data_IF_280863604257
#
_entry.id   IF_280863604257
#
_cell.length_a   1.000
_cell.length_b   1.000
_cell.length_c   1.000
_cell.angle_alpha   90.00
_cell.angle_beta   90.00
_cell.angle_gamma   90.00
#
_symmetry.space_group_name_H-M   'P 1'
#
loop_
_entity.id
_entity.type
_entity.pdbx_description
1 polymer ?
#
# COMPACT_ATOMS: atom_id res chain seq x y z
N UNK A 1 30.37 20.75 -11.82
CA UNK A 1 29.75 19.65 -11.46
C UNK A 1 28.21 19.78 -10.85
N UNK A 2 27.21 18.54 -11.80
CA UNK A 2 26.51 18.06 -11.19
C UNK A 2 25.95 16.86 -10.79
N UNK A 3 25.89 16.13 -9.27
CA UNK A 3 25.94 15.38 -9.26
C UNK A 3 23.94 14.76 -9.05
N UNK A 4 23.82 13.91 -10.52
CA UNK A 4 22.05 13.76 -10.10
C UNK A 4 22.04 12.34 -9.41
N UNK A 5 21.14 12.71 -8.28
CA UNK A 5 20.29 11.88 -7.29
C UNK A 5 19.27 11.76 -8.41
N UNK A 6 18.85 10.72 -8.86
CA UNK A 6 17.42 9.86 -9.35
C UNK A 6 16.82 10.52 -7.59
N UNK A 7 15.62 11.21 -7.78
CA UNK A 7 14.51 11.35 -6.59
C UNK A 7 14.05 9.91 -6.44
N UNK A 8 14.57 8.82 -5.76
CA UNK A 8 13.83 7.59 -4.95
C UNK A 8 11.92 8.43 -4.83
N UNK A 9 11.36 7.16 -5.71
CA UNK A 9 10.17 7.32 -5.14
C UNK A 9 9.62 7.51 -3.82
N UNK A 10 8.55 8.00 -3.40
CA UNK A 10 8.76 7.47 -1.72
C UNK A 10 7.29 6.66 -2.03
N UNK A 11 7.12 5.69 -0.88
CA UNK A 11 5.92 5.06 -0.95
C UNK A 11 5.20 5.09 0.52
N UNK A 12 3.99 5.38 1.11
CA UNK A 12 3.59 5.89 2.51
C UNK A 12 3.57 4.05 2.96
N UNK A 13 3.62 3.68 4.63
CA UNK A 13 2.80 2.73 5.10
C UNK A 13 2.02 3.09 6.23
N UNK A 14 0.89 2.22 6.48
CA UNK A 14 0.01 3.09 7.34
C UNK A 14 -0.56 1.56 8.01
N UNK A 15 -1.30 1.85 9.52
CA UNK A 15 -2.05 0.36 10.27
C UNK A 15 -1.22 -0.07 10.71
N UNK A 16 -0.99 -1.27 11.07
CA UNK A 16 -0.71 -2.32 12.17
C UNK A 16 0.73 -2.61 11.70
N UNK A 17 1.55 -1.66 11.59
CA UNK A 17 2.97 -2.30 11.11
C UNK A 17 4.04 -1.26 12.53
N UNK A 18 5.34 -1.73 13.04
CA UNK A 18 5.82 -1.36 14.22
C UNK A 18 6.08 0.16 13.55
N UNK A 19 6.80 0.74 12.41
CA UNK A 19 6.89 2.51 12.49
C UNK A 19 6.74 2.54 10.83
N UNK A 20 4.89 3.65 11.46
CA UNK A 20 4.18 3.68 10.10
C UNK A 20 4.69 5.21 9.34
N UNK A 21 4.74 5.64 8.37
CA UNK A 21 5.49 6.53 7.97
C UNK A 21 5.82 6.49 6.30
N UNK A 22 6.50 7.63 5.71
CA UNK A 22 7.07 7.59 4.40
C UNK A 22 8.53 6.72 4.30
N UNK A 23 8.67 6.03 3.20
CA UNK A 23 9.64 5.57 2.54
C UNK A 23 10.11 5.61 1.32
N UNK A 24 11.24 6.04 1.34
CA UNK A 24 12.17 6.24 0.16
C UNK A 24 12.58 4.44 -0.71
N UNK A 25 11.73 4.20 -2.33
CA UNK A 25 11.59 3.42 -3.12
C UNK A 25 13.15 2.57 -3.44
N UNK A 26 14.05 1.97 -2.58
CA UNK A 26 15.37 1.76 -3.28
C UNK A 26 15.12 -0.13 -3.87
N UNK A 27 15.59 0.17 -5.37
CA UNK A 27 15.30 -0.69 -5.92
C UNK A 27 14.17 -1.53 -5.85
N UNK A 28 13.88 -2.69 -6.13
CA UNK A 28 13.06 -3.64 -6.66
C UNK A 28 12.15 -3.41 -5.23
N UNK A 29 11.42 -2.68 -5.26
CA UNK A 29 10.42 -2.72 -3.57
C UNK A 29 9.12 -3.59 -3.47
N UNK A 30 9.10 -4.82 -2.78
CA UNK A 30 7.51 -5.43 -2.61
C UNK A 30 6.70 -5.23 -1.23
N UNK A 31 6.09 -5.49 -1.24
CA UNK A 31 5.09 -5.68 0.20
C UNK A 31 5.46 -6.48 0.73
N UNK A 32 6.68 -7.36 1.07
CA UNK A 32 7.52 -8.03 1.63
C UNK A 32 8.58 -7.45 2.73
N UNK A 33 9.45 -6.65 1.38
CA UNK A 33 10.37 -5.75 1.93
C UNK A 33 9.29 -4.61 2.32
N UNK A 34 8.55 -3.87 1.62
CA UNK A 34 8.16 -2.83 3.04
C UNK A 34 7.87 -3.07 4.10
N UNK A 35 7.11 -4.29 4.82
CA UNK A 35 6.72 -4.76 5.94
C UNK A 35 8.24 -5.14 6.44
N UNK A 36 9.38 -5.81 5.83
CA UNK A 36 10.36 -5.55 6.25
C UNK A 36 11.11 -4.24 6.84
N UNK A 37 10.97 -3.31 6.27
CA UNK A 37 11.58 -1.91 6.41
C UNK A 37 10.91 -1.22 8.06
N UNK A 38 9.61 -1.42 7.54
CA UNK A 38 8.65 -0.94 8.91
C UNK A 38 9.02 -1.39 10.04
N UNK A 39 9.73 -2.26 10.47
CA UNK A 39 10.76 -3.48 11.51
C UNK A 39 9.19 -4.93 11.49
N UNK A 40 8.26 -4.90 10.52
CA UNK A 40 7.29 -6.04 10.72
C UNK A 40 5.98 -5.15 11.36
N UNK A 41 5.60 -6.11 11.06
CA UNK A 41 3.72 -6.07 11.27
C UNK A 41 3.88 -6.19 12.96
N UNK A 42 3.12 -5.53 13.58
CA UNK A 42 2.39 -5.73 15.11
C UNK A 42 1.40 -7.03 15.31
N UNK A 43 1.83 -7.42 16.41
CA UNK A 43 0.80 -8.94 16.78
C UNK A 43 -0.62 -8.98 16.37
N UNK A 44 -0.93 -7.89 16.36
CA UNK A 44 -2.21 -7.55 16.36
C UNK A 44 -2.91 -7.17 14.80
N UNK A 45 -1.81 -7.46 13.84
CA UNK A 45 -2.20 -7.47 12.64
C UNK A 45 -2.63 -8.46 11.85
N UNK A 46 -3.58 -8.74 10.77
CA UNK A 46 -4.02 -9.52 9.92
C UNK A 46 -3.79 -9.85 8.84
N UNK A 47 -2.57 -10.67 8.48
CA UNK A 47 -1.50 -10.74 7.76
C UNK A 47 -1.96 -11.13 5.85
N UNK A 48 -3.49 -11.51 6.31
CA UNK A 48 -4.64 -11.73 4.77
C UNK A 48 -5.17 -10.08 4.46
N UNK A 49 -4.97 -9.32 5.41
CA UNK A 49 -5.72 -7.43 5.46
C UNK A 49 -4.57 -6.59 4.73
N UNK A 50 -3.25 -7.03 4.00
CA UNK A 50 -2.95 -5.91 3.28
C UNK A 50 -3.24 -5.13 2.01
N UNK A 51 -3.37 -4.03 1.96
CA UNK A 51 -3.84 -3.85 0.54
C UNK A 51 -3.27 -2.05 0.29
N UNK A 52 -2.61 -2.01 -1.37
CA UNK A 52 -1.45 -1.31 -1.81
C UNK A 52 -3.08 -0.23 -2.15
N UNK A 53 -2.74 1.00 -2.13
CA UNK A 53 -3.49 1.88 -2.77
C UNK A 53 -2.53 2.40 -3.64
N UNK A 54 -2.84 2.39 -5.14
CA UNK A 54 -2.26 3.05 -6.02
C UNK A 54 -2.75 4.12 -6.85
N UNK A 55 -2.38 5.29 -7.65
CA UNK A 55 -3.72 6.53 -7.37
C UNK A 55 -2.43 6.45 -9.16
N UNK A 56 -3.63 6.13 -10.16
CA UNK A 56 -2.99 6.27 -11.64
C UNK A 56 -4.50 7.04 -12.02
N UNK A 57 -3.68 7.92 -12.77
CA UNK A 57 -4.89 8.81 -14.15
C UNK A 57 -6.18 9.25 -13.41
N UNK A 58 -5.74 9.79 -11.89
CA UNK A 58 -7.35 10.00 -11.41
C UNK A 58 -7.95 9.65 -10.84
N UNK A 59 -7.76 8.01 -10.99
CA UNK A 59 -8.15 6.72 -10.43
C UNK A 59 -7.51 6.28 -8.98
N UNK A 60 -8.58 5.58 -8.01
CA UNK A 60 -7.47 5.02 -6.81
C UNK A 60 -7.57 3.64 -6.87
N UNK A 61 -6.93 3.24 -7.39
CA UNK A 61 -7.06 1.36 -7.36
C UNK A 61 -6.35 1.07 -5.94
N UNK A 62 -7.74 -0.11 -5.82
CA UNK A 62 -7.07 -0.73 -4.00
C UNK A 62 -6.92 -2.72 -5.02
N UNK A 63 -5.22 -2.58 -4.47
CA UNK A 63 -4.72 -4.31 -4.86
C UNK A 63 -5.10 -4.54 -3.30
N UNK A 64 -5.52 -5.97 -3.61
CA UNK A 64 -5.19 -6.74 -2.35
C UNK A 64 -4.41 -7.57 -2.09
N UNK A 65 -2.88 -7.36 -1.72
CA UNK A 65 -2.28 -8.45 -1.34
C UNK A 65 -1.98 -9.51 -0.53
N UNK A 66 -2.09 -10.70 -0.31
CA UNK A 66 -1.92 -12.05 0.59
C UNK A 66 -0.67 -11.93 1.21
N UNK A 67 -0.07 -11.14 2.15
CA UNK A 67 1.12 -11.85 2.52
C UNK A 67 1.41 -13.35 3.10
N UNK A 68 0.65 -13.84 3.34
CA UNK A 68 0.73 -15.75 3.81
C UNK A 68 1.24 -15.92 2.25
N UNK A 69 0.66 -15.96 1.39
CA UNK A 69 0.78 -16.68 0.03
C UNK A 69 2.11 -15.92 -0.33
N UNK A 70 2.49 -14.49 -0.61
CA UNK A 70 3.46 -13.84 -0.92
C UNK A 70 4.31 -14.18 -0.64
N UNK A 71 4.14 -14.77 0.77
CA UNK A 71 5.89 -15.29 1.65
C UNK A 71 5.96 -16.78 1.77
N UNK A 72 5.15 -17.34 1.16
CA UNK A 72 5.18 -19.12 0.25
C UNK A 72 5.31 -18.79 -1.17
N UNK A 73 5.74 -17.56 -1.87
CA UNK A 73 6.16 -17.55 -3.26
C UNK A 73 4.62 -18.08 -3.91
N UNK A 74 3.67 -17.91 -3.39
CA UNK A 74 2.10 -18.34 -4.27
C UNK A 74 2.01 -17.83 -4.65
N UNK A 75 1.78 -16.43 -4.48
CA UNK A 75 0.95 -14.74 -5.07
C UNK A 75 1.97 -14.30 -5.95
N UNK A 76 1.96 -13.53 -6.98
CA UNK A 76 3.00 -12.83 -7.55
C UNK A 76 3.54 -11.83 -6.97
N UNK A 77 4.55 -11.16 -7.09
CA UNK A 77 5.33 -10.27 -5.82
C UNK A 77 4.79 -8.80 -6.71
N UNK A 78 3.86 -8.11 -5.80
CA UNK A 78 3.33 -7.05 -6.09
C UNK A 78 4.65 -5.76 -6.01
N UNK A 79 5.20 -5.34 -7.40
CA UNK A 79 6.01 -4.35 -7.02
C UNK A 79 5.14 -2.96 -6.76
N UNK A 80 5.93 -1.79 -6.17
CA UNK A 80 5.50 -0.88 -4.86
C UNK A 80 6.12 0.35 -6.17
N UNK A 81 5.05 1.48 -6.32
CA UNK A 81 5.22 2.26 -7.36
C UNK A 81 5.49 3.87 -6.11
N UNK A 82 6.15 4.44 -6.82
CA UNK A 82 5.99 5.75 -6.02
C UNK A 82 4.59 6.39 -6.01
N UNK A 83 4.57 6.91 -4.66
CA UNK A 83 3.13 7.85 -4.54
C UNK A 83 2.09 6.32 -4.20
N UNK A 84 2.48 5.07 -4.21
CA UNK A 84 1.86 4.00 -3.30
C UNK A 84 1.67 3.92 -1.90
N UNK A 85 0.28 3.79 -1.30
CA UNK A 85 0.11 4.10 0.00
C UNK A 85 -0.19 2.31 0.27
N UNK A 86 0.57 1.61 1.36
CA UNK A 86 0.40 0.65 2.13
C UNK A 86 -0.40 0.04 3.22
N UNK A 87 -1.28 -0.43 3.32
CA UNK A 87 -2.49 -0.21 4.44
C UNK A 87 -2.49 -1.52 5.12
N UNK A 88 -1.77 -2.00 6.11
CA UNK A 88 -1.90 -3.07 6.72
C UNK A 88 -3.34 -2.96 8.11
N UNK A 89 -3.61 -3.71 7.95
CA UNK A 89 -5.18 -4.20 8.75
C UNK A 89 -5.04 -4.78 10.36
N UNK A 90 -5.76 -3.70 11.24
CA UNK A 90 -5.84 -4.39 12.33
C UNK A 90 -7.41 -5.38 12.06
N UNK A 91 -7.64 -6.10 13.07
CA UNK A 91 -8.49 -7.03 13.29
C UNK A 91 -10.40 -6.08 12.91
N UNK A 92 -10.44 -4.95 13.12
CA UNK A 92 -11.50 -3.87 13.52
C UNK A 92 -11.30 -2.71 12.50
N UNK A 93 -10.50 -3.23 11.35
CA UNK A 93 -9.68 -1.95 10.56
C UNK A 93 -11.17 -1.50 9.27
N UNK A 94 -11.47 -3.28 8.90
CA UNK A 94 -12.32 -3.22 7.87
C UNK A 94 -13.35 -2.33 7.81
N UNK A 95 -14.08 -1.97 9.27
CA UNK A 95 -15.14 -0.92 8.93
C UNK A 95 -15.00 0.44 8.63
N UNK A 96 -13.88 1.22 9.10
CA UNK A 96 -13.34 2.50 9.40
C UNK A 96 -13.05 2.73 7.88
N UNK A 97 -12.25 2.04 7.71
CA UNK A 97 -11.17 2.22 6.02
C UNK A 97 -12.30 1.95 4.76
N UNK A 98 -12.93 0.77 4.70
CA UNK A 98 -14.39 0.96 4.00
C UNK A 98 -15.19 2.57 3.81
N UNK A 99 -15.62 2.68 4.96
CA UNK A 99 -16.48 3.94 5.54
C UNK A 99 -15.45 5.04 4.12
N UNK A 100 -14.14 4.89 4.69
CA UNK A 100 -13.28 6.43 4.02
C UNK A 100 -13.36 6.08 2.52
N UNK A 101 -13.21 4.91 2.12
CA UNK A 101 -12.83 4.76 0.79
C UNK A 101 -14.16 4.87 -0.37
N UNK A 102 -15.66 4.60 0.35
CA UNK A 102 -16.99 4.50 0.11
C UNK A 102 -17.22 6.19 -0.29
N UNK A 103 -16.89 6.83 0.72
CA UNK A 103 -16.65 8.20 1.07
C UNK A 103 -15.85 8.81 -0.01
N UNK A 104 -14.41 8.89 -0.47
CA UNK A 104 -13.95 9.63 -1.42
C UNK A 104 -14.63 8.65 -3.12
N UNK A 105 -14.96 8.17 -3.05
CA UNK A 105 -15.77 7.39 -4.46
C UNK A 105 -17.02 7.98 -4.30
N UNK A 106 -17.18 9.02 -3.62
CA UNK A 106 -18.33 9.93 -3.88
C UNK A 106 -18.84 11.02 -4.58
N UNK A 107 -17.29 11.41 -4.32
CA UNK A 107 -16.53 12.84 -4.99
C UNK A 107 -16.37 12.86 -5.93
N UNK A 108 -15.96 11.58 -6.73
CA UNK A 108 -15.23 11.59 -8.17
C UNK A 108 -15.88 10.39 -8.56
N UNK A 109 -17.03 10.50 -9.82
CA UNK A 109 -17.38 9.52 -10.59
C UNK A 109 -18.88 9.00 -10.67
N UNK A 110 -19.96 10.05 -11.00
CA UNK A 110 -20.64 9.67 -11.99
C UNK A 110 -20.34 10.39 -13.11
N UNK A 111 -20.69 9.60 -14.11
CA UNK A 111 -19.74 10.23 -15.90
C UNK A 111 -20.12 9.11 -16.74
N UNK A 112 -21.27 8.55 -16.48
CA UNK A 112 -21.05 7.93 -17.62
C UNK A 112 -21.39 8.86 -19.19
N UNK A 113 -20.95 8.46 -19.98
CA UNK A 113 -20.50 9.22 -21.02
C UNK A 113 -20.01 8.50 -22.45
N UNK A 114 -20.68 7.90 -22.77
CA UNK A 114 -20.93 7.21 -23.79
C UNK A 114 -22.33 6.17 -24.13
#
# INVERSE_FOLDING_TARGET
DSIFVPKAGVFFVEGSVKKPGSYPIQGEMDVLKAVAVTQGMLWEAVDDEVRIIRREGGTSQVIPVDVAAARENRAPEVLIRDGDIIVVGYSSFKRGFAAFWKGLSGIFGIGYGI
#
